data_IF_541231286345
#
_entry.id   IF_541231286345
#
_cell.length_a   1.000
_cell.length_b   1.000
_cell.length_c   1.000
_cell.angle_alpha   90.00
_cell.angle_beta   90.00
_cell.angle_gamma   90.00
#
_symmetry.space_group_name_H-M   'P 1'
#
loop_
_entity.id
_entity.type
_entity.pdbx_description
1 polymer ?
2 non-polymer ?
3 non-polymer ?
4 non-polymer ?
5 water ?
#
# COMPACT_ATOMS: atom_id res chain seq x y z
N UNK A 1 -7.04 -13.31 1.35
CA UNK A 1 -8.47 -13.42 1.62
C UNK A 1 -8.91 -12.39 2.66
N UNK A 2 -10.00 -11.70 2.36
CA UNK A 2 -10.55 -10.71 3.29
C UNK A 2 -11.22 -11.41 4.47
N UNK A 3 -11.32 -10.69 5.58
CA UNK A 3 -11.91 -11.22 6.80
C UNK A 3 -12.58 -10.08 7.55
N UNK A 4 -12.88 -10.31 8.83
CA UNK A 4 -13.57 -9.30 9.63
C UNK A 4 -12.68 -8.11 9.97
N UNK A 5 -11.37 -8.23 9.79
CA UNK A 5 -10.49 -7.08 9.99
C UNK A 5 -10.66 -6.03 8.90
N UNK A 6 -11.33 -6.36 7.81
CA UNK A 6 -11.61 -5.43 6.71
C UNK A 6 -13.10 -5.39 6.40
N UNK A 7 -13.94 -5.60 7.41
CA UNK A 7 -15.38 -5.65 7.19
C UNK A 7 -16.04 -4.28 7.25
N UNK A 8 -15.44 -3.31 7.96
CA UNK A 8 -15.98 -1.95 7.93
C UNK A 8 -15.85 -1.35 6.54
N UNK A 9 -14.72 -1.57 5.87
CA UNK A 9 -14.55 -1.04 4.53
C UNK A 9 -15.44 -1.71 3.50
N UNK A 10 -15.58 -3.04 3.60
CA UNK A 10 -16.43 -3.75 2.65
C UNK A 10 -17.90 -3.38 2.82
N UNK A 11 -18.36 -3.24 4.06
CA UNK A 11 -19.74 -2.84 4.30
C UNK A 11 -20.01 -1.42 3.79
N UNK A 12 -19.00 -0.56 3.83
CA UNK A 12 -19.16 0.79 3.28
C UNK A 12 -19.38 0.76 1.78
N UNK A 13 -18.66 -0.11 1.08
CA UNK A 13 -18.80 -0.19 -0.38
C UNK A 13 -20.15 -0.79 -0.76
N UNK A 14 -20.57 -1.86 -0.08
CA UNK A 14 -21.88 -2.43 -0.39
C UNK A 14 -23.00 -1.50 0.02
N UNK A 15 -22.80 -0.67 1.04
CA UNK A 15 -23.78 0.35 1.38
C UNK A 15 -23.83 1.43 0.31
N UNK A 16 -22.67 1.77 -0.27
CA UNK A 16 -22.64 2.76 -1.34
C UNK A 16 -23.35 2.24 -2.58
N UNK A 17 -23.16 0.96 -2.91
CA UNK A 17 -23.78 0.40 -4.11
C UNK A 17 -25.28 0.20 -3.91
N UNK A 18 -25.69 -0.29 -2.74
CA UNK A 18 -27.11 -0.54 -2.49
C UNK A 18 -27.87 0.79 -2.45
N UNK A 19 -27.30 1.80 -1.80
CA UNK A 19 -27.97 3.09 -1.70
C UNK A 19 -28.04 3.78 -3.06
N UNK A 20 -26.99 3.64 -3.88
CA UNK A 20 -27.04 4.19 -5.23
C UNK A 20 -28.10 3.49 -6.08
N UNK A 21 -28.18 2.17 -5.98
CA UNK A 21 -29.17 1.42 -6.75
C UNK A 21 -30.59 1.82 -6.37
N UNK A 22 -30.85 2.02 -5.07
CA UNK A 22 -32.19 2.36 -4.63
C UNK A 22 -32.56 3.79 -5.03
N UNK A 23 -31.60 4.71 -4.98
CA UNK A 23 -31.88 6.10 -5.35
C UNK A 23 -32.20 6.22 -6.84
N UNK A 24 -31.45 5.51 -7.68
CA UNK A 24 -31.68 5.59 -9.12
C UNK A 24 -32.96 4.86 -9.53
N UNK A 25 -33.18 3.67 -8.97
CA UNK A 25 -34.35 2.88 -9.37
C UNK A 25 -35.65 3.59 -9.04
N UNK A 26 -35.68 4.32 -7.92
CA UNK A 26 -36.89 5.02 -7.51
C UNK A 26 -37.06 6.37 -8.19
N UNK A 27 -36.03 6.86 -8.89
CA UNK A 27 -36.14 8.12 -9.63
C UNK A 27 -35.98 7.93 -11.13
N UNK A 28 -34.87 7.37 -11.59
CA UNK A 28 -34.57 7.21 -13.01
C UNK A 28 -34.08 5.79 -13.26
N UNK A 29 -34.99 4.82 -13.40
CA UNK A 29 -34.55 3.44 -13.60
C UNK A 29 -33.71 3.24 -14.85
N UNK A 30 -33.88 4.06 -15.88
CA UNK A 30 -33.11 3.89 -17.10
C UNK A 30 -31.64 4.21 -16.92
N UNK A 31 -31.24 4.78 -15.78
CA UNK A 31 -29.86 5.18 -15.54
C UNK A 31 -29.27 4.51 -14.31
N UNK A 32 -29.73 3.30 -13.96
CA UNK A 32 -29.14 2.62 -12.82
C UNK A 32 -27.68 2.26 -13.07
N UNK A 33 -27.37 1.80 -14.29
CA UNK A 33 -26.05 1.26 -14.61
C UNK A 33 -25.03 2.37 -14.80
N UNK A 34 -25.31 3.43 -15.58
CA UNK A 34 -24.40 4.60 -15.54
C UNK A 34 -24.33 5.24 -14.18
N UNK A 35 -25.42 5.25 -13.41
CA UNK A 35 -25.37 5.81 -12.07
C UNK A 35 -24.51 4.99 -11.12
N UNK A 36 -24.55 3.66 -11.25
CA UNK A 36 -23.72 2.81 -10.41
C UNK A 36 -22.24 2.97 -10.73
N UNK A 37 -21.92 3.16 -12.01
CA UNK A 37 -20.51 3.32 -12.39
C UNK A 37 -19.92 4.60 -11.85
N UNK A 38 -20.72 5.67 -11.77
CA UNK A 38 -20.23 6.92 -11.22
C UNK A 38 -19.91 6.78 -9.72
N UNK A 39 -20.70 6.00 -8.99
CA UNK A 39 -20.39 5.73 -7.59
C UNK A 39 -19.10 4.93 -7.46
N UNK A 40 -18.90 3.94 -8.33
CA UNK A 40 -17.65 3.17 -8.30
C UNK A 40 -16.46 4.04 -8.66
N UNK A 41 -16.62 4.96 -9.62
CA UNK A 41 -15.55 5.88 -9.95
C UNK A 41 -15.22 6.80 -8.78
N UNK A 42 -16.25 7.21 -8.03
CA UNK A 42 -16.02 8.00 -6.83
C UNK A 42 -15.27 7.21 -5.77
N UNK A 43 -15.61 5.94 -5.60
CA UNK A 43 -14.97 5.12 -4.59
C UNK A 43 -13.53 4.76 -4.97
N UNK A 44 -13.25 4.64 -6.27
CA UNK A 44 -11.88 4.36 -6.71
C UNK A 44 -10.95 5.52 -6.36
N UNK A 45 -11.42 6.75 -6.51
CA UNK A 45 -10.62 7.91 -6.15
C UNK A 45 -10.42 8.00 -4.64
N UNK A 46 -11.47 7.68 -3.87
CA UNK A 46 -11.35 7.69 -2.42
C UNK A 46 -10.34 6.66 -1.95
N UNK A 47 -10.37 5.46 -2.54
CA UNK A 47 -9.49 4.38 -2.14
C UNK A 47 -8.02 4.64 -2.49
N UNK A 48 -7.73 5.65 -3.30
CA UNK A 48 -6.36 6.00 -3.64
C UNK A 48 -5.85 7.20 -2.87
N UNK A 49 -6.63 7.71 -1.91
CA UNK A 49 -6.29 8.95 -1.22
C UNK A 49 -5.35 8.76 -0.04
N UNK A 50 -5.10 7.52 0.39
CA UNK A 50 -4.13 7.21 1.44
C UNK A 50 -4.45 7.96 2.74
N UNK A 51 -5.62 7.63 3.31
CA UNK A 51 -6.02 8.26 4.55
C UNK A 51 -5.96 7.26 5.70
N UNK A 52 -5.71 7.72 6.93
CA UNK A 52 -5.64 6.79 8.07
C UNK A 52 -6.92 5.99 8.27
N UNK A 53 -8.08 6.55 7.97
CA UNK A 53 -9.32 5.81 8.09
C UNK A 53 -9.45 4.74 7.02
N UNK A 54 -8.77 4.91 5.89
CA UNK A 54 -8.87 3.93 4.80
C UNK A 54 -8.28 2.59 5.23
N UNK A 55 -7.05 2.60 5.73
CA UNK A 55 -6.43 1.36 6.18
C UNK A 55 -6.97 0.90 7.53
N UNK A 56 -7.62 1.80 8.28
CA UNK A 56 -8.31 1.38 9.49
C UNK A 56 -9.59 0.62 9.19
N UNK A 57 -10.17 0.80 8.00
CA UNK A 57 -11.35 0.07 7.56
C UNK A 57 -11.02 -1.15 6.72
N UNK A 58 -9.91 -1.12 5.98
CA UNK A 58 -9.52 -2.23 5.10
C UNK A 58 -8.28 -2.95 5.60
N UNK A 59 -7.98 -2.83 6.91
CA UNK A 59 -6.86 -3.50 7.55
C UNK A 59 -5.50 -3.00 7.03
N UNK A 60 -5.13 -3.39 5.81
CA UNK A 60 -3.82 -3.07 5.28
C UNK A 60 -3.94 -2.20 4.03
N UNK A 61 -2.84 -1.53 3.69
CA UNK A 61 -2.79 -0.74 2.47
C UNK A 61 -2.81 -1.62 1.23
N UNK A 62 -2.32 -2.86 1.34
CA UNK A 62 -2.40 -3.79 0.23
C UNK A 62 -3.85 -4.11 -0.11
N UNK A 63 -4.69 -4.29 0.91
CA UNK A 63 -6.10 -4.55 0.67
C UNK A 63 -6.84 -3.29 0.21
N UNK A 64 -6.33 -2.11 0.59
CA UNK A 64 -6.93 -0.87 0.11
C UNK A 64 -6.79 -0.77 -1.41
N UNK A 65 -5.61 -1.09 -1.94
CA UNK A 65 -5.37 -1.01 -3.37
C UNK A 65 -5.92 -2.20 -4.13
N UNK A 66 -6.22 -3.31 -3.44
CA UNK A 66 -6.91 -4.41 -4.11
C UNK A 66 -8.37 -4.06 -4.40
N UNK A 67 -9.05 -3.46 -3.42
CA UNK A 67 -10.40 -2.96 -3.65
C UNK A 67 -10.39 -1.79 -4.62
N UNK A 68 -9.34 -0.97 -4.57
CA UNK A 68 -9.20 0.14 -5.51
C UNK A 68 -9.16 -0.35 -6.95
N UNK A 69 -8.56 -1.52 -7.20
CA UNK A 69 -8.58 -2.10 -8.52
C UNK A 69 -9.92 -2.74 -8.85
N UNK A 70 -10.61 -3.27 -7.84
CA UNK A 70 -11.89 -3.93 -8.10
C UNK A 70 -12.97 -2.92 -8.51
N UNK A 71 -13.03 -1.78 -7.81
CA UNK A 71 -13.98 -0.74 -8.19
C UNK A 71 -13.59 -0.06 -9.50
N UNK A 72 -12.32 -0.18 -9.90
CA UNK A 72 -11.90 0.35 -11.19
C UNK A 72 -12.39 -0.52 -12.33
N UNK A 73 -12.33 -1.85 -12.17
CA UNK A 73 -12.80 -2.74 -13.21
C UNK A 73 -14.32 -2.80 -13.27
N UNK A 74 -14.98 -2.66 -12.13
CA UNK A 74 -16.44 -2.59 -12.13
C UNK A 74 -16.94 -1.33 -12.82
N UNK A 75 -16.21 -0.22 -12.69
CA UNK A 75 -16.60 1.02 -13.37
C UNK A 75 -16.56 0.86 -14.87
N UNK A 76 -15.44 0.37 -15.41
CA UNK A 76 -15.27 0.31 -16.85
C UNK A 76 -16.22 -0.72 -17.47
N UNK A 77 -16.58 -1.76 -16.72
CA UNK A 77 -17.52 -2.75 -17.24
C UNK A 77 -18.92 -2.15 -17.36
N UNK A 78 -19.32 -1.35 -16.37
CA UNK A 78 -20.62 -0.71 -16.43
C UNK A 78 -20.65 0.43 -17.45
N UNK A 79 -19.54 1.15 -17.61
CA UNK A 79 -19.48 2.21 -18.60
C UNK A 79 -19.47 1.67 -20.02
N UNK A 80 -18.87 0.50 -20.23
CA UNK A 80 -18.88 -0.11 -21.55
C UNK A 80 -20.30 -0.55 -21.92
N UNK A 81 -21.03 -1.13 -20.97
CA UNK A 81 -22.43 -1.47 -21.23
C UNK A 81 -23.31 -0.24 -21.28
N UNK A 82 -22.91 0.85 -20.63
CA UNK A 82 -23.59 2.13 -20.83
C UNK A 82 -23.38 2.64 -22.26
N UNK A 83 -22.14 2.62 -22.72
CA UNK A 83 -21.84 3.08 -24.07
C UNK A 83 -22.47 2.19 -25.13
N UNK A 84 -22.44 0.88 -24.92
CA UNK A 84 -22.97 -0.04 -25.92
C UNK A 84 -24.47 0.14 -26.10
N UNK A 85 -25.20 0.28 -25.00
CA UNK A 85 -26.65 0.32 -25.05
C UNK A 85 -27.22 1.72 -25.27
N UNK A 86 -26.38 2.75 -25.27
CA UNK A 86 -26.87 4.12 -25.32
C UNK A 86 -26.24 4.98 -26.41
N UNK A 87 -25.19 4.53 -27.04
CA UNK A 87 -24.54 5.33 -28.07
C UNK A 87 -23.63 4.51 -28.95
N UNK A 88 -22.59 5.17 -29.48
CA UNK A 88 -21.66 4.53 -30.40
C UNK A 88 -20.22 4.95 -30.17
N UNK A 89 -19.45 5.01 -31.25
CA UNK A 89 -18.03 5.35 -31.12
C UNK A 89 -17.84 6.84 -30.82
N UNK A 90 -18.58 7.70 -31.50
CA UNK A 90 -18.48 9.14 -31.32
C UNK A 90 -19.86 9.73 -31.25
N UNK A 91 -20.00 10.79 -30.45
CA UNK A 91 -21.30 11.38 -30.20
C UNK A 91 -21.63 12.52 -31.14
N UNK A 92 -22.92 12.84 -31.20
CA UNK A 92 -23.43 13.92 -32.06
C UNK A 92 -23.42 15.26 -31.36
N UNK A 93 -23.77 15.31 -30.07
CA UNK A 93 -23.74 16.53 -29.30
C UNK A 93 -22.45 16.62 -28.50
N UNK A 94 -22.17 17.82 -27.99
CA UNK A 94 -21.00 18.02 -27.14
C UNK A 94 -21.14 17.22 -25.84
N UNK A 95 -22.34 17.16 -25.28
CA UNK A 95 -22.54 16.43 -24.03
C UNK A 95 -22.22 14.95 -24.19
N UNK A 96 -22.66 14.35 -25.30
CA UNK A 96 -22.36 12.94 -25.54
C UNK A 96 -20.88 12.71 -25.80
N UNK A 97 -20.24 13.65 -26.51
CA UNK A 97 -18.83 13.50 -26.86
C UNK A 97 -17.93 13.60 -25.64
N UNK A 98 -18.38 14.28 -24.59
CA UNK A 98 -17.63 14.30 -23.34
C UNK A 98 -17.57 12.91 -22.72
N UNK A 99 -18.67 12.17 -22.81
CA UNK A 99 -18.65 10.80 -22.33
C UNK A 99 -17.87 9.86 -23.22
N UNK A 100 -17.74 10.20 -24.50
CA UNK A 100 -16.89 9.43 -25.40
C UNK A 100 -15.42 9.61 -25.05
N UNK A 101 -15.01 10.85 -24.83
CA UNK A 101 -13.62 11.11 -24.45
C UNK A 101 -13.26 10.45 -23.12
N UNK A 102 -14.16 10.53 -22.16
CA UNK A 102 -13.88 9.98 -20.83
C UNK A 102 -13.71 8.47 -20.88
N UNK A 103 -14.57 7.77 -21.63
CA UNK A 103 -14.48 6.32 -21.69
C UNK A 103 -13.23 5.88 -22.44
N UNK A 104 -12.77 6.67 -23.40
CA UNK A 104 -11.54 6.33 -24.10
C UNK A 104 -10.33 6.49 -23.18
N UNK A 105 -10.31 7.55 -22.37
CA UNK A 105 -9.22 7.73 -21.42
C UNK A 105 -9.31 6.70 -20.30
N UNK A 106 -10.51 6.39 -19.84
CA UNK A 106 -10.67 5.41 -18.77
C UNK A 106 -10.20 4.03 -19.20
N UNK A 107 -10.55 3.62 -20.42
CA UNK A 107 -10.12 2.31 -20.91
C UNK A 107 -8.63 2.30 -21.22
N UNK A 108 -8.09 3.39 -21.77
CA UNK A 108 -6.67 3.44 -22.09
C UNK A 108 -5.82 3.41 -20.84
N UNK A 109 -6.23 4.13 -19.79
CA UNK A 109 -5.45 4.16 -18.56
C UNK A 109 -5.52 2.82 -17.84
N UNK A 110 -6.71 2.22 -17.79
CA UNK A 110 -6.86 0.93 -17.11
C UNK A 110 -6.08 -0.15 -17.85
N UNK A 111 -6.05 -0.10 -19.17
CA UNK A 111 -5.24 -1.03 -19.94
C UNK A 111 -3.76 -0.84 -19.64
N UNK A 112 -3.30 0.41 -19.61
CA UNK A 112 -1.90 0.71 -19.32
C UNK A 112 -1.58 0.39 -17.86
N UNK A 113 -2.53 0.64 -16.96
CA UNK A 113 -2.29 0.39 -15.53
C UNK A 113 -2.04 -1.09 -15.27
N UNK A 114 -2.80 -1.97 -15.93
CA UNK A 114 -2.64 -3.40 -15.68
C UNK A 114 -1.34 -3.92 -16.28
N UNK A 115 -1.18 -3.81 -17.60
CA UNK A 115 0.03 -4.29 -18.26
C UNK A 115 1.10 -3.20 -18.36
N UNK A 116 1.38 -2.56 -17.24
CA UNK A 116 2.40 -1.53 -17.19
C UNK A 116 3.48 -1.83 -16.17
N UNK A 117 3.81 -3.11 -16.02
CA UNK A 117 4.83 -3.51 -15.07
C UNK A 117 6.22 -3.03 -15.49
N UNK A 118 6.53 -3.08 -16.78
CA UNK A 118 7.87 -2.75 -17.26
C UNK A 118 8.10 -1.25 -17.41
N UNK A 119 7.05 -0.43 -17.33
CA UNK A 119 7.22 1.03 -17.40
C UNK A 119 7.80 1.52 -16.08
N UNK A 120 8.50 2.64 -16.14
CA UNK A 120 9.01 3.26 -14.93
C UNK A 120 7.84 3.71 -14.06
N UNK A 121 8.05 3.67 -12.74
CA UNK A 121 6.96 3.95 -11.81
C UNK A 121 6.48 5.39 -11.93
N UNK A 122 7.40 6.34 -12.09
CA UNK A 122 7.00 7.74 -12.20
C UNK A 122 6.33 8.02 -13.54
N UNK A 123 6.82 7.40 -14.60
CA UNK A 123 6.12 7.50 -15.89
C UNK A 123 4.75 6.84 -15.80
N UNK A 124 4.66 5.70 -15.12
CA UNK A 124 3.37 5.06 -14.92
C UNK A 124 2.42 5.94 -14.12
N UNK A 125 2.95 6.61 -13.09
CA UNK A 125 2.12 7.48 -12.26
C UNK A 125 1.59 8.67 -13.05
N UNK A 126 2.42 9.26 -13.91
CA UNK A 126 1.98 10.40 -14.71
C UNK A 126 0.91 10.01 -15.71
N UNK A 127 1.04 8.83 -16.33
CA UNK A 127 -0.02 8.32 -17.19
C UNK A 127 -1.26 8.01 -16.37
N UNK A 128 -1.07 7.46 -15.17
CA UNK A 128 -2.21 7.10 -14.32
C UNK A 128 -3.03 8.33 -13.93
N UNK A 129 -2.36 9.47 -13.76
CA UNK A 129 -3.05 10.69 -13.32
C UNK A 129 -3.95 11.28 -14.40
N UNK A 130 -4.10 10.63 -15.56
CA UNK A 130 -5.01 11.09 -16.59
C UNK A 130 -6.45 10.69 -16.33
N UNK A 131 -6.71 9.83 -15.34
CA UNK A 131 -8.09 9.49 -15.01
C UNK A 131 -8.81 10.69 -14.40
N UNK A 132 -8.07 11.61 -13.78
CA UNK A 132 -8.71 12.81 -13.26
C UNK A 132 -9.30 13.64 -14.38
N UNK A 133 -8.58 13.76 -15.50
CA UNK A 133 -9.12 14.46 -16.66
C UNK A 133 -10.36 13.75 -17.20
N UNK A 134 -10.31 12.41 -17.27
CA UNK A 134 -11.47 11.64 -17.69
C UNK A 134 -12.61 11.74 -16.68
N UNK A 135 -12.28 11.73 -15.39
CA UNK A 135 -13.31 11.89 -14.35
C UNK A 135 -13.99 13.25 -14.47
N UNK A 136 -13.22 14.31 -14.69
CA UNK A 136 -13.79 15.64 -14.87
C UNK A 136 -14.64 15.67 -16.14
N UNK A 137 -14.15 15.06 -17.22
CA UNK A 137 -14.92 15.03 -18.47
C UNK A 137 -16.25 14.28 -18.28
N UNK A 138 -16.23 13.20 -17.51
CA UNK A 138 -17.47 12.49 -17.23
C UNK A 138 -18.45 13.32 -16.42
N UNK A 139 -17.94 14.16 -15.52
CA UNK A 139 -18.82 15.02 -14.73
C UNK A 139 -19.49 16.07 -15.60
N UNK A 140 -18.77 16.60 -16.59
CA UNK A 140 -19.42 17.46 -17.59
C UNK A 140 -20.49 16.70 -18.37
N UNK A 141 -20.19 15.45 -18.73
CA UNK A 141 -21.15 14.65 -19.48
C UNK A 141 -22.44 14.43 -18.68
N UNK A 142 -22.30 14.13 -17.38
CA UNK A 142 -23.47 13.84 -16.56
C UNK A 142 -24.30 15.10 -16.36
N UNK A 143 -23.65 16.23 -16.07
CA UNK A 143 -24.38 17.45 -15.73
C UNK A 143 -24.88 18.20 -16.95
N UNK A 144 -24.27 18.00 -18.12
CA UNK A 144 -24.84 18.53 -19.35
C UNK A 144 -26.02 17.70 -19.83
N UNK A 145 -25.97 16.38 -19.63
CA UNK A 145 -27.05 15.52 -20.06
C UNK A 145 -28.26 15.67 -19.14
N UNK A 146 -28.04 15.49 -17.84
CA UNK A 146 -29.13 15.57 -16.85
C UNK A 146 -29.15 16.96 -16.21
N UNK A 147 -29.40 17.96 -17.03
CA UNK A 147 -29.45 19.32 -16.54
C UNK A 147 -30.74 19.58 -15.77
N UNK A 148 -30.60 20.30 -14.66
CA UNK A 148 -31.68 20.71 -13.77
C UNK A 148 -32.31 19.54 -13.03
N UNK A 149 -31.89 18.30 -13.32
CA UNK A 149 -32.39 17.13 -12.61
C UNK A 149 -31.50 16.72 -11.45
N UNK A 150 -30.21 17.06 -11.49
CA UNK A 150 -29.29 16.84 -10.39
C UNK A 150 -28.90 18.15 -9.72
N UNK A 151 -29.66 19.21 -9.94
CA UNK A 151 -29.38 20.53 -9.36
C UNK A 151 -30.58 21.05 -8.59
N UNK A 152 -31.43 20.16 -8.10
CA UNK A 152 -32.60 20.53 -7.32
C UNK A 152 -32.45 20.02 -5.90
N UNK A 153 -33.50 20.21 -5.09
CA UNK A 153 -33.52 19.73 -3.71
C UNK A 153 -34.24 18.39 -3.68
N UNK A 154 -33.49 17.33 -3.96
CA UNK A 154 -34.01 15.98 -3.91
C UNK A 154 -32.89 15.02 -3.56
N UNK A 155 -33.25 13.76 -3.34
CA UNK A 155 -32.28 12.76 -2.92
C UNK A 155 -31.25 12.48 -4.01
N UNK A 156 -31.69 12.43 -5.27
CA UNK A 156 -30.78 12.11 -6.37
C UNK A 156 -29.72 13.20 -6.55
N UNK A 157 -30.11 14.46 -6.43
CA UNK A 157 -29.14 15.55 -6.56
C UNK A 157 -28.11 15.50 -5.44
N UNK A 158 -28.55 15.22 -4.22
CA UNK A 158 -27.61 15.13 -3.10
C UNK A 158 -26.71 13.91 -3.23
N UNK A 159 -27.25 12.79 -3.69
CA UNK A 159 -26.46 11.57 -3.82
C UNK A 159 -25.43 11.70 -4.93
N UNK A 160 -25.83 12.19 -6.10
CA UNK A 160 -24.90 12.32 -7.20
C UNK A 160 -23.88 13.41 -6.91
N UNK A 161 -24.32 14.54 -6.36
CA UNK A 161 -23.41 15.63 -6.10
C UNK A 161 -22.38 15.31 -5.04
N UNK A 162 -22.80 14.62 -3.98
CA UNK A 162 -21.88 14.32 -2.88
C UNK A 162 -20.79 13.35 -3.32
N UNK A 163 -21.16 12.25 -3.98
CA UNK A 163 -20.17 11.29 -4.43
C UNK A 163 -19.27 11.88 -5.51
N UNK A 164 -19.83 12.68 -6.41
CA UNK A 164 -19.01 13.36 -7.41
C UNK A 164 -18.07 14.36 -6.76
N UNK A 165 -18.53 15.06 -5.73
CA UNK A 165 -17.65 16.01 -5.04
C UNK A 165 -16.57 15.28 -4.24
N UNK A 166 -16.91 14.14 -3.61
CA UNK A 166 -15.92 13.38 -2.87
C UNK A 166 -14.82 12.86 -3.79
N UNK A 167 -15.19 12.34 -4.96
CA UNK A 167 -14.20 11.90 -5.92
C UNK A 167 -13.38 13.04 -6.49
N UNK A 168 -14.01 14.20 -6.69
CA UNK A 168 -13.27 15.38 -7.15
C UNK A 168 -12.30 15.86 -6.09
N UNK A 169 -12.71 15.84 -4.82
CA UNK A 169 -11.84 16.27 -3.74
C UNK A 169 -10.76 15.22 -3.42
N UNK A 170 -11.07 13.94 -3.62
CA UNK A 170 -10.08 12.90 -3.37
C UNK A 170 -9.02 12.87 -4.47
N UNK A 171 -9.43 13.08 -5.72
CA UNK A 171 -8.47 13.11 -6.81
C UNK A 171 -7.53 14.30 -6.73
N UNK A 172 -8.04 15.45 -6.27
CA UNK A 172 -7.20 16.64 -6.16
C UNK A 172 -6.20 16.49 -5.02
N UNK A 173 -6.59 15.83 -3.94
CA UNK A 173 -5.70 15.72 -2.79
C UNK A 173 -4.49 14.84 -3.08
N UNK A 174 -4.73 13.65 -3.64
CA UNK A 174 -3.62 12.72 -3.85
C UNK A 174 -2.73 13.18 -5.00
N UNK A 175 -3.30 13.83 -6.02
CA UNK A 175 -2.51 14.19 -7.19
C UNK A 175 -1.76 15.49 -6.95
N UNK A 176 -2.42 16.50 -6.38
CA UNK A 176 -1.82 17.82 -6.25
C UNK A 176 -1.43 18.21 -4.84
N UNK A 177 -2.00 17.58 -3.82
CA UNK A 177 -1.84 18.03 -2.45
C UNK A 177 -1.11 17.05 -1.54
N UNK A 178 -1.21 15.74 -1.79
CA UNK A 178 -0.71 14.75 -0.84
C UNK A 178 0.78 14.90 -0.60
N UNK A 179 1.57 15.10 -1.66
CA UNK A 179 3.01 15.17 -1.52
C UNK A 179 3.50 16.54 -1.06
N UNK A 180 2.62 17.52 -0.96
CA UNK A 180 3.01 18.87 -0.55
C UNK A 180 2.62 19.21 0.86
N UNK A 181 1.47 18.72 1.35
CA UNK A 181 1.00 19.06 2.67
C UNK A 181 1.05 17.89 3.64
N UNK A 182 0.95 16.65 3.15
CA UNK A 182 0.86 15.48 4.02
C UNK A 182 2.23 14.88 4.33
N UNK A 183 3.29 15.68 4.28
CA UNK A 183 4.64 15.25 4.63
C UNK A 183 5.21 16.23 5.64
N UNK A 184 4.72 16.20 6.88
CA UNK A 184 5.10 17.22 7.86
C UNK A 184 6.39 16.93 8.60
N UNK A 185 6.98 15.75 8.42
CA UNK A 185 8.19 15.35 9.15
C UNK A 185 9.39 15.69 8.28
N UNK A 186 9.95 16.87 8.50
CA UNK A 186 11.17 17.28 7.79
C UNK A 186 12.38 16.81 8.57
N UNK A 187 13.33 16.21 7.86
CA UNK A 187 14.54 15.72 8.50
C UNK A 187 15.71 15.73 7.53
N UNK A 188 16.88 15.42 8.07
CA UNK A 188 18.11 15.36 7.28
C UNK A 188 18.86 14.09 7.66
N UNK A 189 19.69 13.62 6.72
CA UNK A 189 20.44 12.40 6.92
C UNK A 189 21.70 12.71 7.72
N UNK A 190 21.89 12.00 8.83
CA UNK A 190 23.03 12.20 9.71
C UNK A 190 24.19 11.26 9.41
N UNK A 191 23.92 9.95 9.39
CA UNK A 191 24.95 8.95 9.11
C UNK A 191 24.44 7.95 8.08
N UNK A 192 25.36 7.45 7.27
CA UNK A 192 25.07 6.43 6.26
C UNK A 192 26.08 5.31 6.38
N UNK A 193 25.60 4.08 6.42
CA UNK A 193 26.46 2.92 6.58
C UNK A 193 26.10 1.88 5.52
N UNK A 194 27.12 1.29 4.90
CA UNK A 194 26.96 0.23 3.92
C UNK A 194 27.15 -1.11 4.62
N UNK A 195 26.05 -1.85 4.78
CA UNK A 195 26.09 -3.11 5.51
C UNK A 195 26.77 -4.20 4.69
N UNK A 196 26.27 -4.47 3.49
CA UNK A 196 26.92 -5.40 2.58
C UNK A 196 27.07 -4.74 1.20
N UNK A 197 27.39 -5.54 0.19
CA UNK A 197 27.70 -4.99 -1.13
C UNK A 197 26.51 -4.28 -1.77
N UNK A 198 25.28 -4.50 -1.29
CA UNK A 198 24.12 -3.89 -1.95
C UNK A 198 23.06 -3.38 -0.98
N UNK A 199 23.42 -3.10 0.28
CA UNK A 199 22.46 -2.56 1.24
C UNK A 199 23.10 -1.40 1.99
N UNK A 200 22.35 -0.32 2.13
CA UNK A 200 22.80 0.87 2.84
C UNK A 200 21.78 1.25 3.90
N UNK A 201 22.28 1.64 5.07
CA UNK A 201 21.45 2.02 6.20
C UNK A 201 21.47 3.54 6.35
N UNK A 202 20.29 4.14 6.43
CA UNK A 202 20.14 5.60 6.49
C UNK A 202 19.66 5.98 7.87
N UNK A 203 20.37 6.90 8.52
CA UNK A 203 19.94 7.47 9.79
C UNK A 203 19.46 8.90 9.57
N UNK A 204 18.27 9.20 10.05
CA UNK A 204 17.60 10.46 9.80
C UNK A 204 17.28 11.12 11.13
N UNK A 205 17.55 12.42 11.23
CA UNK A 205 17.22 13.21 12.40
C UNK A 205 16.05 14.12 12.06
N UNK A 206 14.90 13.89 12.71
CA UNK A 206 13.70 14.65 12.45
C UNK A 206 13.57 15.82 13.42
N UNK A 207 12.96 16.90 12.93
CA UNK A 207 12.75 18.09 13.77
C UNK A 207 11.67 17.87 14.81
N UNK A 208 10.79 16.90 14.62
CA UNK A 208 9.76 16.55 15.58
C UNK A 208 9.73 15.04 15.77
N UNK A 209 9.31 14.58 16.95
CA UNK A 209 9.30 13.13 17.20
C UNK A 209 8.38 12.39 16.23
N UNK A 210 8.80 11.20 15.83
CA UNK A 210 8.04 10.33 14.95
C UNK A 210 7.46 9.19 15.78
N UNK A 211 6.15 9.01 15.70
CA UNK A 211 5.45 7.98 16.46
C UNK A 211 5.15 6.80 15.54
N UNK A 212 5.65 5.63 15.89
CA UNK A 212 5.44 4.44 15.09
C UNK A 212 5.59 3.21 15.99
N UNK A 213 5.10 2.08 15.48
CA UNK A 213 5.24 0.80 16.14
C UNK A 213 6.11 -0.12 15.29
N UNK A 214 6.86 -0.99 15.96
CA UNK A 214 7.77 -1.88 15.25
C UNK A 214 7.00 -2.79 14.30
N UNK A 215 7.47 -2.86 13.06
CA UNK A 215 6.76 -3.53 11.99
C UNK A 215 6.01 -2.61 11.06
N UNK A 216 6.12 -1.30 11.23
CA UNK A 216 5.44 -0.32 10.41
C UNK A 216 6.42 0.34 9.44
N UNK A 217 5.87 0.92 8.38
CA UNK A 217 6.66 1.57 7.35
C UNK A 217 6.17 2.99 7.13
N UNK A 218 6.93 3.75 6.35
CA UNK A 218 6.60 5.11 6.00
C UNK A 218 6.97 5.35 4.54
N UNK A 219 6.75 6.57 4.07
CA UNK A 219 7.10 6.97 2.71
C UNK A 219 8.21 8.01 2.76
N UNK A 220 9.26 7.76 1.99
CA UNK A 220 10.47 8.59 2.01
C UNK A 220 10.55 9.41 0.74
N UNK A 221 10.85 10.70 0.89
CA UNK A 221 11.08 11.61 -0.23
C UNK A 221 12.43 12.29 -0.01
N UNK A 222 13.39 11.99 -0.88
CA UNK A 222 14.77 12.46 -0.72
C UNK A 222 14.95 13.70 -1.59
N UNK A 223 15.47 14.77 -1.00
CA UNK A 223 15.71 16.04 -1.69
C UNK A 223 17.22 16.22 -1.84
N UNK A 224 17.77 15.64 -2.90
CA UNK A 224 19.18 15.78 -3.22
C UNK A 224 19.34 15.96 -4.72
N UNK A 225 20.44 16.61 -5.11
CA UNK A 225 20.73 16.81 -6.52
C UNK A 225 20.97 15.47 -7.20
N UNK A 226 20.30 15.26 -8.33
CA UNK A 226 20.39 14.00 -9.03
C UNK A 226 19.49 12.91 -8.49
N UNK A 227 18.63 13.23 -7.52
CA UNK A 227 17.74 12.26 -6.89
C UNK A 227 16.29 12.59 -7.24
N UNK A 228 15.50 11.56 -7.49
CA UNK A 228 14.07 11.75 -7.65
C UNK A 228 13.41 11.99 -6.29
N UNK A 229 12.39 12.85 -6.30
CA UNK A 229 11.71 13.25 -5.08
C UNK A 229 10.41 12.48 -4.86
N UNK A 230 10.17 11.43 -5.63
CA UNK A 230 8.96 10.65 -5.46
C UNK A 230 8.99 9.86 -4.16
N UNK A 231 7.82 9.55 -3.59
CA UNK A 231 7.80 8.79 -2.33
C UNK A 231 7.99 7.30 -2.57
N UNK A 232 8.89 6.70 -1.80
CA UNK A 232 9.14 5.26 -1.83
C UNK A 232 8.86 4.68 -0.45
N UNK A 233 8.11 3.59 -0.35
CA UNK A 233 7.83 3.01 0.97
C UNK A 233 9.01 2.20 1.48
N UNK A 234 9.40 2.45 2.72
CA UNK A 234 10.47 1.71 3.37
C UNK A 234 10.06 1.40 4.80
N UNK A 235 10.37 0.18 5.25
CA UNK A 235 10.10 -0.20 6.62
C UNK A 235 11.06 0.52 7.56
N UNK A 236 10.51 1.03 8.67
CA UNK A 236 11.33 1.68 9.68
C UNK A 236 12.17 0.62 10.37
N UNK A 237 13.49 0.72 10.23
CA UNK A 237 14.42 -0.29 10.73
C UNK A 237 15.04 0.09 12.07
N UNK A 238 14.31 0.83 12.90
CA UNK A 238 14.77 1.22 14.21
C UNK A 238 14.63 2.71 14.43
N UNK A 239 15.13 3.15 15.57
CA UNK A 239 15.09 4.56 15.94
C UNK A 239 13.88 4.91 16.76
N UNK A 240 14.05 5.90 17.64
CA UNK A 240 12.96 6.38 18.48
C UNK A 240 13.08 7.90 18.63
N UNK A 241 11.94 8.54 18.82
CA UNK A 241 11.91 9.99 18.96
C UNK A 241 12.28 10.71 17.68
N UNK A 242 13.29 11.58 17.75
CA UNK A 242 13.74 12.34 16.59
C UNK A 242 14.81 11.61 15.78
N UNK A 243 14.89 10.29 15.89
CA UNK A 243 15.87 9.51 15.16
C UNK A 243 15.17 8.35 14.46
N UNK A 244 15.43 8.21 13.17
CA UNK A 244 14.83 7.14 12.36
C UNK A 244 15.92 6.43 11.58
N UNK A 245 15.77 5.11 11.46
CA UNK A 245 16.67 4.29 10.67
C UNK A 245 15.90 3.67 9.51
N UNK A 246 16.52 3.67 8.33
CA UNK A 246 15.98 2.98 7.18
C UNK A 246 17.10 2.15 6.56
N UNK A 247 16.76 0.92 6.15
CA UNK A 247 17.72 -0.02 5.58
C UNK A 247 17.25 -0.35 4.17
N UNK A 248 17.98 0.15 3.17
CA UNK A 248 17.56 0.10 1.78
C UNK A 248 18.51 -0.80 1.00
N UNK A 249 17.96 -1.80 0.32
CA UNK A 249 18.71 -2.68 -0.55
C UNK A 249 18.47 -2.27 -2.01
N UNK A 250 19.55 -2.25 -2.79
CA UNK A 250 19.44 -1.84 -4.20
C UNK A 250 18.54 -2.78 -4.97
N UNK A 251 17.36 -2.27 -5.36
CA UNK A 251 16.41 -3.04 -6.15
C UNK A 251 16.19 -2.49 -7.54
N UNK A 252 16.53 -1.25 -7.80
CA UNK A 252 16.34 -0.64 -9.10
C UNK A 252 17.17 0.61 -9.24
N UNK A 253 16.61 1.62 -9.84
CA UNK A 253 17.38 2.79 -10.24
C UNK A 253 17.46 3.83 -9.14
N UNK A 254 16.42 3.88 -8.35
CA UNK A 254 16.45 4.80 -7.21
C UNK A 254 17.23 4.21 -6.05
N UNK A 255 17.02 2.93 -5.75
CA UNK A 255 17.68 2.32 -4.60
C UNK A 255 19.17 2.11 -4.85
N UNK A 256 19.58 1.98 -6.12
CA UNK A 256 21.00 1.98 -6.43
C UNK A 256 21.59 3.38 -6.34
N UNK A 257 20.78 4.40 -6.58
CA UNK A 257 21.24 5.77 -6.36
C UNK A 257 21.48 6.04 -4.89
N UNK A 258 20.63 5.50 -4.02
CA UNK A 258 20.80 5.65 -2.58
C UNK A 258 22.09 4.99 -2.12
N UNK A 259 22.38 3.80 -2.65
CA UNK A 259 23.58 3.08 -2.21
C UNK A 259 24.85 3.81 -2.61
N UNK A 260 24.87 4.40 -3.80
CA UNK A 260 26.11 4.94 -4.35
C UNK A 260 26.25 6.45 -4.21
N UNK A 261 25.17 7.20 -4.33
CA UNK A 261 25.27 8.65 -4.46
C UNK A 261 24.70 9.43 -3.28
N UNK A 262 23.91 8.80 -2.41
CA UNK A 262 23.29 9.54 -1.30
C UNK A 262 24.36 10.04 -0.34
N UNK A 263 24.17 11.27 0.13
CA UNK A 263 25.14 11.92 1.00
C UNK A 263 24.48 12.34 2.31
N UNK A 264 25.28 12.41 3.37
CA UNK A 264 24.78 12.84 4.66
C UNK A 264 24.45 14.33 4.65
N UNK A 265 23.34 14.69 5.27
CA UNK A 265 22.87 16.06 5.31
C UNK A 265 21.76 16.37 4.32
N UNK A 266 21.47 15.46 3.40
CA UNK A 266 20.38 15.69 2.45
C UNK A 266 19.04 15.70 3.16
N UNK A 267 18.18 16.63 2.75
CA UNK A 267 16.87 16.77 3.37
C UNK A 267 15.95 15.62 2.96
N UNK A 268 15.17 15.14 3.92
CA UNK A 268 14.18 14.08 3.69
C UNK A 268 12.88 14.50 4.35
N UNK A 269 11.76 13.97 3.86
CA UNK A 269 10.45 14.23 4.44
C UNK A 269 9.69 12.94 4.61
N UNK A 270 9.03 12.78 5.76
CA UNK A 270 8.20 11.63 6.09
C UNK A 270 6.75 12.08 6.25
N UNK A 271 5.82 11.19 5.89
CA UNK A 271 4.41 11.51 6.05
C UNK A 271 3.83 11.00 7.37
N UNK A 272 3.85 9.68 7.56
CA UNK A 272 3.31 9.04 8.76
C UNK A 272 3.65 7.56 8.67
N UNK A 273 3.27 6.82 9.69
CA UNK A 273 3.55 5.39 9.78
C UNK A 273 2.35 4.59 9.29
N UNK A 274 2.60 3.65 8.40
CA UNK A 274 1.60 2.74 7.87
C UNK A 274 1.94 1.32 8.29
N UNK A 275 0.96 0.44 8.27
CA UNK A 275 1.24 -0.97 8.48
C UNK A 275 0.39 -1.65 9.52
N UNK A 276 0.02 -2.90 9.24
CA UNK A 276 -0.76 -3.72 10.15
C UNK A 276 0.06 -4.79 10.83
N UNK A 277 1.37 -4.83 10.60
CA UNK A 277 2.23 -5.89 11.13
C UNK A 277 2.89 -5.45 12.44
N UNK A 278 2.05 -5.11 13.41
CA UNK A 278 2.51 -4.64 14.72
C UNK A 278 2.95 -5.87 15.52
N UNK A 279 4.25 -5.99 15.76
CA UNK A 279 4.77 -7.15 16.47
C UNK A 279 4.37 -7.13 17.93
N UNK A 280 4.37 -5.95 18.55
CA UNK A 280 4.04 -5.85 19.98
C UNK A 280 2.61 -6.29 20.26
N UNK A 281 1.73 -6.20 19.27
CA UNK A 281 0.32 -6.52 19.46
C UNK A 281 0.02 -8.01 19.31
N UNK A 282 1.03 -8.84 19.02
CA UNK A 282 0.82 -10.26 18.84
C UNK A 282 0.81 -11.01 20.15
N UNK A 283 0.73 -12.33 20.03
CA UNK A 283 0.67 -13.21 21.19
C UNK A 283 2.03 -13.25 21.90
N UNK A 284 2.05 -13.91 23.06
CA UNK A 284 3.29 -14.08 23.79
C UNK A 284 4.28 -14.95 23.02
N UNK A 285 3.80 -16.01 22.41
CA UNK A 285 4.64 -16.88 21.58
C UNK A 285 4.55 -16.40 20.14
N UNK A 286 5.70 -16.12 19.54
CA UNK A 286 5.76 -15.58 18.19
C UNK A 286 6.78 -16.34 17.38
N UNK A 287 6.55 -16.39 16.06
CA UNK A 287 7.49 -16.94 15.11
C UNK A 287 7.74 -15.89 14.04
N UNK A 288 9.00 -15.51 13.85
CA UNK A 288 9.39 -14.53 12.85
C UNK A 288 10.09 -15.25 11.70
N UNK A 289 9.67 -14.95 10.47
CA UNK A 289 10.33 -15.45 9.28
C UNK A 289 10.65 -14.28 8.39
N UNK A 290 11.93 -14.12 8.04
CA UNK A 290 12.38 -13.00 7.23
C UNK A 290 13.18 -13.52 6.04
N UNK A 291 12.96 -12.91 4.88
CA UNK A 291 13.71 -13.25 3.69
C UNK A 291 14.45 -12.06 3.10
N UNK A 292 15.77 -12.12 3.14
CA UNK A 292 16.56 -11.03 2.58
C UNK A 292 16.36 -9.75 3.36
N UNK A 293 16.05 -8.67 2.63
CA UNK A 293 15.84 -7.36 3.26
C UNK A 293 14.49 -7.26 3.93
N UNK A 294 13.70 -8.33 3.94
CA UNK A 294 12.47 -8.36 4.71
C UNK A 294 12.66 -8.42 6.21
N UNK A 295 13.93 -8.46 6.66
CA UNK A 295 14.25 -8.46 8.08
C UNK A 295 14.07 -7.09 8.73
N UNK A 296 13.93 -6.03 7.93
CA UNK A 296 13.92 -4.68 8.49
C UNK A 296 12.82 -4.42 9.51
N UNK A 297 11.57 -4.89 9.36
CA UNK A 297 10.61 -4.67 10.44
C UNK A 297 11.00 -5.34 11.75
N UNK A 298 11.72 -6.47 11.70
CA UNK A 298 12.14 -7.14 12.92
C UNK A 298 13.39 -6.52 13.54
N UNK A 299 14.11 -5.67 12.81
CA UNK A 299 15.26 -4.99 13.39
C UNK A 299 14.81 -3.81 14.24
N UNK A 300 13.67 -3.19 13.90
CA UNK A 300 13.13 -2.13 14.72
C UNK A 300 12.74 -2.66 16.10
N UNK A 301 12.14 -3.85 16.15
CA UNK A 301 11.78 -4.44 17.43
C UNK A 301 13.00 -4.80 18.25
N UNK A 302 14.03 -5.35 17.61
CA UNK A 302 15.24 -5.75 18.33
C UNK A 302 15.96 -4.53 18.88
N UNK A 303 16.07 -3.46 18.08
CA UNK A 303 16.74 -2.25 18.54
C UNK A 303 15.99 -1.58 19.68
N UNK A 304 14.66 -1.53 19.59
CA UNK A 304 13.84 -0.79 20.54
C UNK A 304 13.47 -1.60 21.78
N UNK A 305 13.73 -2.90 21.79
CA UNK A 305 13.42 -3.76 22.93
C UNK A 305 14.68 -4.52 23.30
N UNK A 306 15.58 -3.90 24.08
CA UNK A 306 16.82 -4.59 24.48
C UNK A 306 16.57 -5.88 25.24
N UNK A 307 15.49 -5.96 26.00
CA UNK A 307 15.11 -7.19 26.71
C UNK A 307 13.83 -7.71 26.08
N UNK A 308 13.87 -8.95 25.61
CA UNK A 308 12.73 -9.55 24.92
C UNK A 308 11.77 -10.15 25.95
N UNK A 309 10.52 -9.69 25.91
CA UNK A 309 9.48 -10.18 26.80
C UNK A 309 8.60 -11.26 26.18
N UNK A 310 8.89 -11.67 24.96
CA UNK A 310 8.11 -12.67 24.24
C UNK A 310 8.96 -13.90 23.96
N UNK A 311 8.28 -14.97 23.56
CA UNK A 311 8.92 -16.21 23.13
C UNK A 311 8.98 -16.18 21.61
N UNK A 312 10.13 -15.74 21.07
CA UNK A 312 10.27 -15.46 19.66
C UNK A 312 11.25 -16.44 19.03
N UNK A 313 10.83 -17.09 17.95
CA UNK A 313 11.70 -17.90 17.11
C UNK A 313 11.92 -17.13 15.81
N UNK A 314 13.17 -16.86 15.48
CA UNK A 314 13.53 -16.07 14.30
C UNK A 314 14.14 -16.98 13.25
N UNK A 315 13.55 -17.00 12.07
CA UNK A 315 14.06 -17.75 10.93
C UNK A 315 14.47 -16.75 9.85
N UNK A 316 15.78 -16.56 9.68
CA UNK A 316 16.32 -15.63 8.71
C UNK A 316 16.91 -16.40 7.55
N UNK A 317 16.51 -16.02 6.33
CA UNK A 317 16.97 -16.65 5.10
C UNK A 317 17.65 -15.61 4.23
N UNK A 318 18.85 -15.92 3.75
CA UNK A 318 19.62 -14.98 2.95
C UNK A 318 20.34 -15.72 1.83
N UNK A 319 20.71 -14.98 0.80
CA UNK A 319 21.38 -15.52 -0.38
C UNK A 319 22.89 -15.58 -0.09
N UNK A 320 23.29 -16.54 0.73
CA UNK A 320 24.69 -16.70 1.04
C UNK A 320 25.18 -15.70 2.06
N UNK A 321 26.43 -15.84 2.49
CA UNK A 321 26.98 -14.95 3.51
C UNK A 321 27.14 -13.51 3.01
N UNK A 322 27.20 -13.30 1.69
CA UNK A 322 27.40 -11.98 1.15
C UNK A 322 26.14 -11.13 1.12
N UNK A 323 24.96 -11.73 1.30
CA UNK A 323 23.69 -11.02 1.26
C UNK A 323 23.00 -10.98 2.62
N UNK A 324 23.75 -11.16 3.70
CA UNK A 324 23.21 -11.13 5.04
C UNK A 324 23.54 -9.80 5.71
N UNK A 325 22.58 -9.26 6.46
CA UNK A 325 22.75 -8.00 7.16
C UNK A 325 22.45 -8.21 8.64
N UNK A 326 23.06 -7.37 9.47
CA UNK A 326 22.81 -7.35 10.92
C UNK A 326 23.11 -8.69 11.57
N UNK A 327 24.07 -9.44 11.04
CA UNK A 327 24.38 -10.75 11.60
C UNK A 327 24.93 -10.63 13.01
N UNK A 328 25.76 -9.61 13.27
CA UNK A 328 26.29 -9.41 14.61
C UNK A 328 25.20 -8.90 15.56
N UNK A 329 24.28 -8.08 15.06
CA UNK A 329 23.16 -7.63 15.88
C UNK A 329 22.29 -8.79 16.34
N UNK A 330 21.99 -9.72 15.42
CA UNK A 330 21.14 -10.85 15.75
C UNK A 330 21.83 -11.80 16.72
N UNK A 331 23.13 -12.04 16.52
CA UNK A 331 23.87 -12.90 17.44
C UNK A 331 23.96 -12.29 18.82
N UNK A 332 24.21 -10.97 18.89
CA UNK A 332 24.28 -10.30 20.19
C UNK A 332 22.92 -10.29 20.88
N UNK A 333 21.84 -10.09 20.12
CA UNK A 333 20.51 -10.10 20.72
C UNK A 333 20.16 -11.46 21.28
N UNK A 334 20.50 -12.54 20.55
CA UNK A 334 20.22 -13.88 21.03
C UNK A 334 21.02 -14.19 22.30
N UNK A 335 22.26 -13.71 22.38
CA UNK A 335 23.06 -13.94 23.58
C UNK A 335 22.47 -13.22 24.78
N UNK A 336 22.00 -11.99 24.59
CA UNK A 336 21.45 -11.23 25.71
C UNK A 336 20.10 -11.78 26.15
N UNK A 337 19.30 -12.27 25.21
CA UNK A 337 17.95 -12.72 25.51
C UNK A 337 17.86 -14.24 25.39
N UNK A 338 17.75 -14.97 26.51
CA UNK A 338 17.55 -16.42 26.40
C UNK A 338 16.30 -16.81 25.64
N UNK A 339 15.23 -16.02 25.73
CA UNK A 339 13.96 -16.33 25.08
C UNK A 339 13.93 -15.99 23.60
N UNK A 340 15.08 -15.74 22.99
CA UNK A 340 15.19 -15.43 21.57
C UNK A 340 16.00 -16.52 20.90
N UNK A 341 15.41 -17.18 19.90
CA UNK A 341 16.08 -18.23 19.14
C UNK A 341 16.37 -17.72 17.74
N UNK A 342 17.63 -17.86 17.32
CA UNK A 342 18.08 -17.41 16.01
C UNK A 342 18.30 -18.62 15.11
N UNK A 343 17.72 -18.60 13.92
CA UNK A 343 17.86 -19.67 12.94
C UNK A 343 18.32 -19.05 11.63
N UNK A 344 19.63 -19.03 11.39
CA UNK A 344 20.19 -18.49 10.17
C UNK A 344 20.22 -19.59 9.10
N UNK A 345 19.62 -19.30 7.96
CA UNK A 345 19.47 -20.27 6.87
C UNK A 345 20.17 -19.70 5.65
N UNK A 346 21.36 -20.21 5.35
CA UNK A 346 22.03 -19.90 4.10
C UNK A 346 21.35 -20.68 2.98
N UNK A 347 20.72 -19.96 2.05
CA UNK A 347 19.92 -20.62 1.02
C UNK A 347 20.77 -21.55 0.16
N UNK A 348 21.98 -21.11 -0.20
CA UNK A 348 22.86 -21.97 -0.99
C UNK A 348 23.34 -23.17 -0.17
N UNK A 349 23.74 -22.94 1.08
CA UNK A 349 24.30 -24.01 1.90
C UNK A 349 23.20 -24.84 2.56
N UNK A 350 22.40 -24.21 3.43
CA UNK A 350 21.40 -24.95 4.17
C UNK A 350 20.30 -25.51 3.27
N UNK A 351 19.87 -24.72 2.29
CA UNK A 351 18.83 -25.15 1.38
C UNK A 351 17.58 -24.30 1.42
N UNK A 352 16.44 -24.94 1.67
CA UNK A 352 15.15 -24.27 1.68
C UNK A 352 14.57 -24.25 3.08
N UNK A 353 13.86 -23.16 3.40
CA UNK A 353 13.15 -23.04 4.66
C UNK A 353 11.86 -23.84 4.57
N UNK A 354 11.82 -24.98 5.25
CA UNK A 354 10.68 -25.88 5.20
C UNK A 354 10.15 -26.10 6.62
N UNK A 355 8.83 -25.99 6.78
CA UNK A 355 8.17 -26.17 8.07
C UNK A 355 7.41 -27.47 8.18
N UNK A 356 7.77 -28.47 7.36
CA UNK A 356 7.06 -29.76 7.41
C UNK A 356 7.33 -30.47 8.72
N UNK A 357 8.60 -30.78 9.00
CA UNK A 357 8.97 -31.42 10.25
C UNK A 357 9.20 -30.43 11.39
N UNK A 358 9.27 -29.14 11.10
CA UNK A 358 9.41 -28.13 12.14
C UNK A 358 8.11 -27.99 12.91
N UNK A 359 8.23 -27.70 14.20
CA UNK A 359 7.09 -27.55 15.09
C UNK A 359 6.92 -26.08 15.47
N UNK A 360 5.70 -25.57 15.31
CA UNK A 360 5.37 -24.21 15.71
C UNK A 360 4.78 -24.25 17.12
N UNK A 361 4.95 -23.22 17.93
CA UNK A 361 4.42 -23.26 19.29
C UNK A 361 2.91 -23.14 19.31
N UNK A 362 2.31 -23.70 20.35
CA UNK A 362 0.85 -23.65 20.51
C UNK A 362 0.40 -22.23 20.83
N UNK A 363 -0.65 -21.79 20.13
CA UNK A 363 -1.20 -20.44 20.30
C UNK A 363 -0.13 -19.38 20.04
N UNK A 364 0.40 -19.40 18.81
CA UNK A 364 1.46 -18.50 18.41
C UNK A 364 1.05 -17.74 17.16
N UNK A 365 1.56 -16.51 17.04
CA UNK A 365 1.36 -15.69 15.85
C UNK A 365 2.63 -15.72 15.01
N UNK A 366 2.45 -15.89 13.70
CA UNK A 366 3.58 -15.97 12.77
C UNK A 366 3.63 -14.67 11.98
N UNK A 367 4.74 -13.96 12.12
CA UNK A 367 4.97 -12.73 11.35
C UNK A 367 5.93 -13.05 10.21
N UNK A 368 5.49 -12.78 8.99
CA UNK A 368 6.20 -13.22 7.80
C UNK A 368 6.48 -12.03 6.91
N UNK A 369 7.74 -11.88 6.51
CA UNK A 369 8.15 -10.78 5.65
C UNK A 369 9.22 -11.28 4.70
N UNK A 370 9.06 -10.98 3.40
CA UNK A 370 10.01 -11.41 2.40
C UNK A 370 9.37 -11.58 1.04
N UNK A 371 9.97 -12.41 0.20
CA UNK A 371 9.39 -12.66 -1.13
C UNK A 371 7.99 -13.26 -1.02
N UNK A 372 7.11 -12.81 -1.91
CA UNK A 372 5.72 -13.25 -1.86
C UNK A 372 5.60 -14.73 -2.17
N UNK A 373 6.36 -15.22 -3.16
CA UNK A 373 6.29 -16.63 -3.52
C UNK A 373 6.73 -17.53 -2.37
N UNK A 374 7.81 -17.16 -1.69
CA UNK A 374 8.31 -17.97 -0.59
C UNK A 374 7.36 -17.92 0.60
N UNK A 375 6.76 -16.75 0.89
CA UNK A 375 5.80 -16.62 2.01
C UNK A 375 4.61 -17.55 1.75
N UNK A 376 4.04 -17.57 0.55
CA UNK A 376 2.83 -18.35 0.30
C UNK A 376 3.08 -19.83 0.57
N UNK A 377 4.22 -20.36 0.13
CA UNK A 377 4.54 -21.75 0.39
C UNK A 377 4.68 -22.03 1.88
N UNK A 378 5.35 -21.12 2.59
CA UNK A 378 5.54 -21.30 4.03
C UNK A 378 4.22 -21.20 4.78
N UNK A 379 3.35 -20.27 4.38
CA UNK A 379 2.07 -20.09 5.07
C UNK A 379 1.21 -21.34 4.93
N UNK A 380 1.26 -22.00 3.78
CA UNK A 380 0.48 -23.22 3.59
C UNK A 380 0.89 -24.30 4.58
N UNK A 381 2.19 -24.54 4.71
CA UNK A 381 2.67 -25.66 5.52
C UNK A 381 2.40 -25.44 7.00
N UNK A 382 2.37 -24.18 7.45
CA UNK A 382 2.09 -23.92 8.86
C UNK A 382 0.65 -24.25 9.19
N UNK A 383 -0.28 -23.93 8.28
CA UNK A 383 -1.70 -24.14 8.56
C UNK A 383 -2.06 -25.62 8.64
N UNK A 384 -1.35 -26.48 7.90
CA UNK A 384 -1.63 -27.91 7.98
C UNK A 384 -1.32 -28.45 9.37
N UNK A 385 -0.21 -28.00 9.97
CA UNK A 385 0.18 -28.50 11.28
C UNK A 385 -0.74 -27.95 12.37
N UNK A 386 -0.79 -26.63 12.51
CA UNK A 386 -1.64 -25.97 13.50
C UNK A 386 -2.59 -25.01 12.79
N UNK A 387 -3.82 -25.42 12.50
CA UNK A 387 -4.76 -24.50 11.84
C UNK A 387 -5.11 -23.28 12.67
N UNK A 388 -4.92 -23.34 13.99
CA UNK A 388 -5.25 -22.21 14.87
C UNK A 388 -4.19 -21.13 14.85
N UNK A 389 -3.06 -21.34 14.19
CA UNK A 389 -2.00 -20.35 14.15
C UNK A 389 -2.47 -19.07 13.45
N UNK A 390 -2.09 -17.93 14.00
CA UNK A 390 -2.39 -16.64 13.40
C UNK A 390 -1.22 -16.19 12.54
N UNK A 391 -1.47 -15.97 11.26
CA UNK A 391 -0.42 -15.65 10.31
C UNK A 391 -0.63 -14.23 9.80
N UNK A 392 0.39 -13.40 9.93
CA UNK A 392 0.36 -12.01 9.46
C UNK A 392 1.53 -11.81 8.50
N UNK A 393 1.21 -11.32 7.30
CA UNK A 393 2.20 -11.13 6.25
C UNK A 393 2.07 -9.72 5.67
N UNK A 394 3.20 -9.11 5.34
CA UNK A 394 3.23 -7.82 4.67
C UNK A 394 4.05 -7.95 3.39
N UNK A 395 3.49 -7.46 2.28
CA UNK A 395 4.15 -7.51 1.00
C UNK A 395 4.82 -6.19 0.64
N UNK A 396 5.60 -6.22 -0.43
CA UNK A 396 6.36 -5.06 -0.89
C UNK A 396 5.87 -4.52 -2.23
N UNK A 397 4.63 -4.82 -2.61
CA UNK A 397 4.09 -4.39 -3.89
C UNK A 397 2.67 -3.93 -3.73
N UNK A 398 2.32 -2.84 -4.41
CA UNK A 398 0.94 -2.38 -4.51
C UNK A 398 0.27 -2.80 -5.81
N UNK A 399 1.04 -2.97 -6.88
CA UNK A 399 0.49 -3.39 -8.16
C UNK A 399 1.28 -4.58 -8.71
#
# INVERSE_FOLDING_TARGET
EFSMKSVKGLLFIIASFILTLLTWMNTSPQFMIPGLALTSLSLTFILATRLPLLESWFHSLEKVYTVHKFTAFLSIILLIFHNFSMGGLWGSRLAAQFGNLAIYIFASIILVAYLGKYIQYEAWRWIHRLVYLAYILGLFHIYMIMGNRLLTFNLLSFLVGSYALLGLLAGFYIIFLYQKISFPYLGKITHLKRLNHDTREIQIHLSRPFNYQSGQFAFLKIFQEGFESAPHPFSISGGHGQTLYFTVKTSGDHTKNIYDNLQAGSKVTLDRAYGHMIIEEGRENQVWIAGGIGITPFISYIREHPILDKQVHFYYSFRGDENAVYLDLLRNYAQKNPNFELHLIDSTKDGYLNFEQKEVPEHATVYMCGPISMMKALAKQIKKQNPKTELIYEGAKFK
#
